data_IF_875457711119
#
_entry.id   IF_875457711119
#
_cell.length_a   1.000
_cell.length_b   1.000
_cell.length_c   1.000
_cell.angle_alpha   90.00
_cell.angle_beta   90.00
_cell.angle_gamma   90.00
#
_symmetry.space_group_name_H-M   'P 1'
#
loop_
_entity.id
_entity.type
_entity.pdbx_description
1 polymer ?
#
# COMPACT_ATOMS: atom_id res chain seq x y z
N UNK A 1 5.79 -24.28 -3.28
CA UNK A 1 6.16 -23.17 -3.59
C UNK A 1 5.73 -22.04 -3.41
N UNK A 2 6.14 -21.02 -2.67
CA UNK A 2 5.68 -19.66 -2.80
C UNK A 2 6.57 -18.79 -3.69
N UNK A 3 5.92 -18.35 -4.76
CA UNK A 3 6.84 -17.73 -5.66
C UNK A 3 7.53 -16.53 -5.19
N UNK A 4 8.96 -16.29 -5.74
CA UNK A 4 9.58 -15.28 -5.34
C UNK A 4 8.76 -14.38 -5.33
N UNK A 5 8.44 -13.17 -4.26
CA UNK A 5 7.88 -12.11 -5.02
C UNK A 5 8.72 -10.95 -5.45
N UNK A 6 8.21 -10.43 -6.55
CA UNK A 6 8.40 -9.34 -6.56
C UNK A 6 7.64 -8.34 -6.31
N UNK A 7 8.47 -7.31 -5.41
CA UNK A 7 7.56 -5.99 -4.61
C UNK A 7 8.46 -4.62 -5.26
N UNK A 8 7.20 -4.05 -5.67
CA UNK A 8 7.52 -2.66 -6.47
C UNK A 8 6.43 -1.38 -5.43
N UNK A 9 7.47 -0.46 -5.45
CA UNK A 9 7.28 0.36 -4.68
C UNK A 9 7.47 1.68 -5.99
N UNK A 10 5.96 2.02 -6.00
CA UNK A 10 5.34 2.98 -7.00
C UNK A 10 5.11 4.25 -6.36
N UNK A 11 5.46 5.30 -7.37
CA UNK A 11 4.99 6.93 -6.90
C UNK A 11 3.89 7.48 -8.38
N UNK A 12 3.23 8.24 -8.04
CA UNK A 12 2.61 9.34 -8.84
C UNK A 12 3.23 10.82 -8.83
N UNK A 13 3.36 11.34 -9.68
CA UNK A 13 4.10 12.43 -9.82
C UNK A 13 3.03 13.63 -9.88
N UNK A 14 3.18 14.90 -10.00
CA UNK A 14 2.25 16.05 -10.10
C UNK A 14 1.45 16.09 -11.56
N UNK A 15 2.06 15.51 -12.54
CA UNK A 15 1.46 15.47 -14.07
C UNK A 15 0.77 14.23 -13.86
N UNK A 16 0.09 13.34 -12.91
CA UNK A 16 -0.54 12.32 -12.71
C UNK A 16 -0.24 11.21 -13.17
N UNK A 17 1.31 11.20 -13.56
CA UNK A 17 1.87 9.93 -14.47
C UNK A 17 2.52 8.87 -13.38
N UNK A 18 2.17 7.48 -13.49
CA UNK A 18 3.05 6.83 -11.99
C UNK A 18 4.29 6.53 -12.48
N UNK A 19 5.39 6.44 -11.67
CA UNK A 19 6.57 5.73 -12.25
C UNK A 19 7.05 5.00 -11.16
N UNK A 20 8.19 3.89 -10.95
CA UNK A 20 8.32 3.11 -10.30
C UNK A 20 9.55 3.86 -9.59
N UNK A 21 9.46 3.65 -8.45
CA UNK A 21 10.95 3.80 -7.20
C UNK A 21 11.53 2.59 -6.73
N UNK A 22 10.87 1.70 -6.68
CA UNK A 22 12.20 0.39 -6.18
C UNK A 22 11.38 -0.60 -6.76
N UNK A 23 12.21 -1.15 -7.47
CA UNK A 23 11.79 -2.75 -7.63
C UNK A 23 12.84 -3.53 -6.84
N UNK A 24 12.08 -4.43 -6.14
CA UNK A 24 13.05 -5.33 -5.51
C UNK A 24 12.69 -6.56 -5.58
N UNK A 25 13.01 -7.31 -5.29
CA UNK A 25 13.15 -9.10 -5.31
C UNK A 25 13.09 -9.67 -3.46
N UNK A 26 12.15 -9.87 -3.64
CA UNK A 26 12.35 -10.21 -1.82
C UNK A 26 12.22 -12.01 -1.75
N UNK A 27 13.37 -12.64 -1.54
CA UNK A 27 13.41 -13.82 -1.40
C UNK A 27 12.84 -14.28 0.07
N UNK A 28 11.14 -14.98 -0.42
CA UNK A 28 10.76 -15.60 0.96
C UNK A 28 10.64 -14.79 2.25
N UNK A 29 9.63 -14.03 2.13
CA UNK A 29 8.69 -13.35 3.36
C UNK A 29 9.57 -12.84 4.76
N UNK A 30 10.75 -12.71 4.73
CA UNK A 30 11.00 -12.80 5.89
C UNK A 30 10.47 -11.34 6.97
N UNK A 31 9.57 -11.46 8.20
CA UNK A 31 9.26 -10.32 8.66
C UNK A 31 10.20 -8.85 8.71
N UNK A 32 11.11 -9.22 8.74
CA UNK A 32 12.24 -8.10 9.14
C UNK A 32 12.85 -7.74 8.04
N UNK A 33 11.97 -8.03 6.68
CA UNK A 33 12.34 -7.57 5.12
C UNK A 33 12.16 -6.11 5.19
N UNK A 34 10.17 -5.89 5.51
CA UNK A 34 9.86 -4.90 4.92
C UNK A 34 10.20 -3.53 6.43
N UNK A 35 10.62 -3.96 7.45
CA UNK A 35 10.94 -2.62 8.07
C UNK A 35 11.95 -2.25 7.51
N UNK A 36 13.43 -2.83 6.85
CA UNK A 36 14.46 -2.89 6.49
C UNK A 36 14.06 -1.52 5.34
N UNK A 37 12.85 -1.92 4.37
CA UNK A 37 13.18 -1.43 3.17
C UNK A 37 12.61 0.33 3.64
N UNK A 38 11.47 -0.15 4.67
CA UNK A 38 10.76 1.56 4.96
C UNK A 38 11.55 2.26 5.83
N UNK A 39 12.75 1.75 7.08
CA UNK A 39 13.26 2.18 8.30
C UNK A 39 14.87 2.68 7.60
N UNK A 40 15.24 1.79 6.39
CA UNK A 40 16.79 2.05 5.95
C UNK A 40 17.02 2.60 4.69
N UNK A 41 16.35 1.76 3.57
CA UNK A 41 15.92 1.99 1.94
C UNK A 41 15.74 2.75 2.01
N UNK A 42 14.30 3.25 2.01
CA UNK A 42 13.62 4.41 1.48
C UNK A 42 14.20 5.57 1.73
N UNK A 43 14.30 6.01 3.50
CA UNK A 43 15.21 7.35 4.04
C UNK A 43 16.39 7.48 3.13
N UNK A 44 17.12 6.62 3.07
CA UNK A 44 18.44 6.71 2.36
C UNK A 44 18.48 7.00 0.54
N UNK A 45 17.18 6.56 -0.13
CA UNK A 45 17.22 6.52 -1.62
C UNK A 45 16.85 7.81 -1.97
N UNK A 46 15.51 7.91 -0.94
CA UNK A 46 14.70 9.30 -1.50
C UNK A 46 15.03 10.39 -0.43
N UNK A 47 15.79 9.99 0.61
CA UNK A 47 16.01 11.14 1.69
C UNK A 47 14.63 11.73 2.47
N UNK A 48 14.56 11.97 3.61
CA UNK A 48 13.49 12.00 4.86
C UNK A 48 12.68 12.77 4.41
N UNK A 49 13.18 14.26 3.35
CA UNK A 49 12.40 15.41 2.93
C UNK A 49 11.26 15.25 1.90
N UNK A 50 11.40 14.16 1.26
CA UNK A 50 10.76 13.64 -0.22
C UNK A 50 9.69 12.42 0.48
N UNK A 51 9.98 11.71 1.54
CA UNK A 51 8.98 10.66 2.35
C UNK A 51 7.85 11.81 3.38
N UNK A 52 8.28 12.60 3.93
CA UNK A 52 7.19 13.63 4.60
C UNK A 52 5.97 14.60 3.57
N UNK A 53 6.49 13.99 2.55
CA UNK A 53 5.52 14.54 1.34
C UNK A 53 4.83 13.97 0.58
N UNK A 54 4.50 12.56 1.14
CA UNK A 54 4.36 11.44 0.34
C UNK A 54 2.49 11.19 1.36
N UNK A 55 1.40 11.52 1.09
CA UNK A 55 0.00 11.59 1.57
C UNK A 55 -0.96 10.29 1.71
N UNK A 56 -0.55 9.13 0.58
CA UNK A 56 -1.29 8.38 0.42
C UNK A 56 -0.48 7.36 0.08
N UNK A 57 0.10 6.03 1.41
CA UNK A 57 0.50 4.84 1.06
C UNK A 57 -0.76 3.59 0.74
N UNK A 58 -0.65 2.52 -0.52
CA UNK A 58 -1.26 1.89 -1.03
C UNK A 58 -0.62 0.30 -1.06
N UNK A 59 -1.23 -0.93 -0.01
CA UNK A 59 -0.23 -1.77 0.22
C UNK A 59 -1.03 -2.65 0.09
N UNK A 60 -1.19 -4.50 -0.33
CA UNK A 60 -1.97 -5.35 -0.49
C UNK A 60 -2.59 -5.79 0.94
N UNK A 61 -2.25 -5.16 1.57
CA UNK A 61 -3.03 -5.59 3.03
C UNK A 61 -2.35 -7.09 4.13
N UNK A 62 -0.97 -7.35 3.37
CA UNK A 62 0.03 -8.35 4.40
C UNK A 62 0.13 -7.53 5.92
N UNK A 63 0.36 -8.36 6.71
CA UNK A 63 0.14 -7.96 8.03
C UNK A 63 1.54 -7.67 8.26
N UNK A 64 2.16 -8.42 7.89
CA UNK A 64 3.63 -7.88 8.32
C UNK A 64 4.11 -6.79 7.31
N UNK A 65 3.34 -6.57 6.36
CA UNK A 65 4.15 -5.20 5.49
C UNK A 65 2.97 -3.99 6.50
N UNK A 66 1.91 -3.95 7.20
CA UNK A 66 1.38 -2.93 7.55
C UNK A 66 1.74 -3.12 8.74
N UNK A 67 2.18 -3.96 9.46
CA UNK A 67 3.11 -3.45 11.01
C UNK A 67 4.63 -2.64 10.67
N UNK A 68 5.01 -3.15 9.28
CA UNK A 68 6.40 -2.44 9.18
C UNK A 68 5.80 -1.12 8.76
N UNK A 69 4.73 -0.71 8.09
CA UNK A 69 4.88 0.49 7.42
C UNK A 69 3.94 1.78 8.40
N UNK A 70 3.53 0.85 9.79
CA UNK A 70 3.18 1.53 10.57
C UNK A 70 4.34 2.23 11.77
N UNK A 71 5.57 1.51 11.80
CA UNK A 71 6.37 2.04 12.14
C UNK A 71 7.02 3.20 10.76
N UNK A 72 6.92 2.64 9.85
CA UNK A 72 7.58 3.45 8.52
C UNK A 72 6.75 5.42 8.74
N UNK A 73 5.67 5.24 9.61
CA UNK A 73 4.48 6.56 8.93
C UNK A 73 5.06 7.20 10.46
N UNK A 74 5.16 5.99 11.61
CA UNK A 74 5.61 6.94 12.65
C UNK A 74 6.98 7.97 12.40
N UNK A 75 7.56 7.38 11.70
CA UNK A 75 8.80 7.75 11.42
C UNK A 75 9.44 8.86 10.35
N UNK A 76 9.01 8.48 8.92
CA UNK A 76 9.49 9.26 8.14
C UNK A 76 8.45 9.94 7.19
N UNK A 77 6.87 9.23 7.18
CA UNK A 77 5.40 9.27 5.92
C UNK A 77 4.38 10.07 7.17
N UNK A 78 5.23 11.00 7.91
CA UNK A 78 3.82 12.03 8.80
C UNK A 78 2.95 12.46 8.26
N UNK A 79 2.48 13.04 6.93
CA UNK A 79 1.05 13.08 6.22
C UNK A 79 0.59 11.77 5.41
N UNK A 80 0.67 11.00 5.62
CA UNK A 80 0.44 9.57 4.69
C UNK A 80 -0.53 9.11 5.22
N UNK A 81 -1.82 8.86 4.56
CA UNK A 81 -2.95 8.18 4.85
C UNK A 81 -2.68 6.73 4.41
N UNK A 82 -2.64 5.55 5.19
CA UNK A 82 -2.72 4.43 5.19
C UNK A 82 -3.78 3.38 4.48
N UNK A 83 -3.94 2.65 3.39
CA UNK A 83 -4.97 1.94 3.18
C UNK A 83 -4.75 0.91 2.26
N UNK A 84 -5.62 -0.17 1.72
CA UNK A 84 -5.46 -1.11 1.36
C UNK A 84 -6.00 -0.74 0.04
N UNK A 85 -4.80 -1.38 -1.59
CA UNK A 85 -5.08 -1.61 -2.64
C UNK A 85 -5.81 -2.29 -2.96
N UNK A 86 -7.18 -1.24 -4.07
CA UNK A 86 -8.56 -1.32 -4.72
C UNK A 86 -8.39 -2.32 -5.00
N UNK A 87 -7.22 -2.60 -6.33
CA UNK A 87 -7.06 -4.36 -7.23
C UNK A 87 -7.07 -5.10 -6.22
N UNK A 88 -6.39 -5.47 -5.21
CA UNK A 88 -6.37 -6.92 -4.22
C UNK A 88 -7.52 -6.46 -3.62
N UNK A 89 -8.33 -5.38 -3.00
CA UNK A 89 -9.64 -5.50 -2.29
C UNK A 89 -10.31 -6.12 -3.30
N UNK A 90 -10.41 -5.95 -4.37
CA UNK A 90 -11.50 -6.35 -5.82
C UNK A 90 -11.09 -7.94 -5.79
N UNK A 91 -9.91 -8.06 -6.45
CA UNK A 91 -9.28 -9.56 -5.89
C UNK A 91 -10.20 -10.56 -5.14
N UNK A 92 -9.71 -10.25 -3.81
CA UNK A 92 -10.03 -10.97 -2.85
C UNK A 92 -11.90 -11.33 -2.74
N UNK A 93 -12.24 -10.09 -2.92
CA UNK A 93 -13.53 -10.07 -3.13
C UNK A 93 -13.96 -11.03 -3.97
N UNK A 94 -14.44 -11.07 -5.04
CA UNK A 94 -14.32 -11.77 -6.26
C UNK A 94 -13.87 -13.29 -5.76
N UNK A 95 -12.69 -13.44 -5.61
CA UNK A 95 -11.95 -14.86 -5.20
C UNK A 95 -13.06 -15.47 -3.67
N UNK A 96 -13.44 -14.57 -2.93
CA UNK A 96 -14.38 -14.96 -1.58
C UNK A 96 -15.96 -15.05 -1.84
N UNK A 97 -16.13 -14.45 -3.09
CA UNK A 97 -18.25 -14.46 -2.98
C UNK A 97 -18.22 -14.54 -4.70
N UNK A 98 -17.01 -14.66 -5.58
CA UNK A 98 -17.61 -15.09 -6.86
C UNK A 98 -17.94 -13.27 -6.96
N UNK A 99 -18.24 -13.98 -8.87
CA UNK A 99 -18.59 -12.48 -9.72
C UNK A 99 -20.62 -12.60 -9.49
N UNK A 100 -21.03 -12.65 -8.21
CA UNK A 100 -22.04 -11.95 -8.30
C UNK A 100 -22.66 -10.68 -8.55
N UNK A 101 -23.76 -10.50 -9.59
CA UNK A 101 -24.10 -9.63 -10.37
C UNK A 101 -24.68 -8.30 -9.34
N UNK A 102 -24.52 -7.03 -9.63
CA UNK A 102 -24.78 -6.26 -8.95
C UNK A 102 -26.53 -6.38 -8.72
N UNK A 103 -26.22 -6.69 -6.69
CA UNK A 103 -27.74 -6.54 -6.32
C UNK A 103 -28.05 -5.24 -7.07
N UNK A 104 -29.00 -4.63 -7.45
CA UNK A 104 -29.66 -2.72 -7.65
C UNK A 104 -29.98 -2.79 -5.76
N UNK A 105 -29.39 -2.07 -5.28
CA UNK A 105 -29.80 -1.40 -4.00
C UNK A 105 -30.04 -0.30 -4.35
N UNK A 106 -31.72 0.03 -4.00
CA UNK A 106 -31.88 1.32 -4.67
C UNK A 106 -31.65 2.00 -3.73
N UNK A 107 -31.34 3.15 -4.21
CA UNK A 107 -30.88 4.90 -3.65
C UNK A 107 -31.85 5.02 -2.63
N UNK A 108 -31.48 5.01 -1.34
CA UNK A 108 -31.52 6.06 -0.22
C UNK A 108 -30.28 6.85 0.54
N UNK A 109 -30.69 7.99 0.63
CA UNK A 109 -29.46 9.16 1.31
C UNK A 109 -29.52 8.81 2.60
N UNK A 110 -28.57 9.19 3.01
CA UNK A 110 -28.34 9.66 4.43
C UNK A 110 -26.52 10.11 4.53
N UNK A 111 -26.68 11.29 4.21
CA UNK A 111 -25.39 11.83 4.78
C UNK A 111 -25.26 12.33 6.45
N UNK A 112 -24.30 11.59 7.08
CA UNK A 112 -24.74 11.96 8.53
C UNK A 112 -23.03 11.63 9.00
N UNK A 113 -22.19 12.65 9.31
CA UNK A 113 -21.24 12.97 9.73
C UNK A 113 -20.84 12.95 11.20
N UNK A 114 -20.60 12.06 11.77
CA UNK A 114 -19.96 12.05 13.42
C UNK A 114 -18.55 12.49 13.60
#
# INVERSE_FOLDING_TARGET
MKADLFSFVCGRDSGNKAFVILQMFMPNEPKAFYPWVFLEVLPAMLGVAHLKRVNLILTDGDANEFNALDQGIFHYFKNAICGRCGHHLIEKTIKSHGLTQPSQKSHRENCGCL
#
